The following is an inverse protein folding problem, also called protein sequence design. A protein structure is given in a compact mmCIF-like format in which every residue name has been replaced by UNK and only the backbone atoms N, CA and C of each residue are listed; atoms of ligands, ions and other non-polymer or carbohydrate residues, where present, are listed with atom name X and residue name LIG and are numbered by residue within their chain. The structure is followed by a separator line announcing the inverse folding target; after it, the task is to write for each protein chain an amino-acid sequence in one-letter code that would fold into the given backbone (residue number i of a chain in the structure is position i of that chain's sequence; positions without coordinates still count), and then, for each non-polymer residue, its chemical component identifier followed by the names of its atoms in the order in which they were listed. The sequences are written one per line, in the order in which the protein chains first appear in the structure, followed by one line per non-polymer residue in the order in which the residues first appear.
data_IF_904891695422
#
_entry.id   IF_904891695422
#
_cell.length_a   1.000
_cell.length_b   1.000
_cell.length_c   1.000
_cell.angle_alpha   90.00
_cell.angle_beta   90.00
_cell.angle_gamma   90.00
#
_symmetry.space_group_name_H-M   'P 1'
#
loop_
_entity.id
_entity.type
_entity.pdbx_description
1 polymer ?
#
# COMPACT_ATOMS: atom_id res chain seq x y z
N UNK A 1 5.03 8.21 -4.38
CA UNK A 1 5.85 9.36 -3.55
C UNK A 1 6.75 9.24 -4.42
N UNK A 2 7.39 10.66 -3.91
CA UNK A 2 8.92 11.58 -4.33
C UNK A 2 9.85 11.25 -3.57
N UNK A 3 9.72 10.38 -1.73
CA UNK A 3 10.25 10.25 -0.99
C UNK A 3 11.64 9.78 -1.79
N UNK A 4 12.70 10.20 -0.93
CA UNK A 4 14.31 10.07 -1.55
C UNK A 4 14.64 8.75 -1.65
N UNK A 5 13.95 7.81 -0.59
CA UNK A 5 14.43 6.29 -0.70
C UNK A 5 13.61 5.75 -1.86
N UNK A 6 12.57 6.30 -2.81
CA UNK A 6 11.49 5.95 -3.49
C UNK A 6 12.35 5.85 -4.78
N UNK A 7 13.03 7.47 -5.16
CA UNK A 7 13.50 7.94 -5.64
C UNK A 7 15.25 7.16 -6.67
N UNK A 8 16.06 6.90 -5.41
CA UNK A 8 17.17 5.89 -5.72
C UNK A 8 16.60 4.51 -6.01
N UNK A 9 15.77 3.80 -5.24
CA UNK A 9 15.28 2.43 -5.67
C UNK A 9 14.95 2.32 -6.83
N UNK A 10 14.00 3.38 -7.23
CA UNK A 10 13.61 2.94 -8.63
C UNK A 10 14.47 3.61 -10.08
N UNK A 11 15.61 4.18 -9.46
CA UNK A 11 16.71 4.91 -10.59
C UNK A 11 17.43 3.25 -10.94
N UNK A 12 17.79 2.61 -9.84
CA UNK A 12 18.16 1.29 -10.04
C UNK A 12 17.40 0.35 -10.39
N UNK A 13 15.93 0.41 -10.10
CA UNK A 13 15.04 -0.35 -10.83
C UNK A 13 15.23 -0.14 -12.25
N UNK A 14 15.18 0.78 -13.04
CA UNK A 14 15.10 1.54 -14.28
C UNK A 14 15.77 1.09 -15.21
N UNK A 15 16.85 1.09 -14.79
CA UNK A 15 18.41 1.01 -15.13
C UNK A 15 17.94 -0.61 -15.16
N UNK A 16 18.23 -1.71 -14.15
CA UNK A 16 18.18 -2.92 -14.45
C UNK A 16 16.90 -3.62 -15.65
N UNK A 17 15.80 -3.67 -14.86
CA UNK A 17 14.53 -3.77 -15.29
C UNK A 17 13.52 -3.15 -15.81
N UNK A 18 13.87 -2.34 -16.82
CA UNK A 18 13.42 -0.69 -17.11
C UNK A 18 11.97 -0.23 -16.42
N UNK A 19 12.05 -0.78 -15.05
CA UNK A 19 10.84 0.00 -14.56
C UNK A 19 10.79 1.45 -14.32
N UNK A 20 10.46 2.34 -15.06
CA UNK A 20 10.18 3.85 -15.24
C UNK A 20 9.43 4.26 -14.07
N UNK A 21 10.02 5.13 -12.66
CA UNK A 21 9.35 6.08 -11.91
C UNK A 21 8.57 7.30 -12.62
N UNK A 22 7.12 6.91 -12.63
CA UNK A 22 5.91 8.15 -12.97
C UNK A 22 6.12 8.61 -11.58
N UNK A 23 6.83 10.14 -11.86
CA UNK A 23 6.79 10.99 -10.92
C UNK A 23 5.17 11.87 -11.01
N UNK A 24 4.83 12.05 -9.89
CA UNK A 24 3.51 12.63 -9.59
C UNK A 24 3.99 14.27 -9.08
N UNK A 25 3.05 15.16 -9.11
CA UNK A 25 3.14 16.21 -8.56
C UNK A 25 3.24 16.84 -7.10
N UNK A 26 4.05 17.33 -6.82
CA UNK A 26 4.16 17.47 -4.90
C UNK A 26 2.40 17.79 -4.60
N UNK A 27 2.07 17.09 -3.71
CA UNK A 27 0.68 17.76 -3.20
C UNK A 27 -0.28 17.08 -4.42
N UNK A 28 -0.43 16.02 -5.02
CA UNK A 28 -1.01 16.00 -5.72
C UNK A 28 -2.00 14.68 -5.27
N UNK A 29 -2.50 14.32 -3.81
CA UNK A 29 -3.01 13.35 -2.78
C UNK A 29 -4.28 12.83 -3.59
N UNK A 30 -4.96 13.07 -4.85
CA UNK A 30 -5.71 12.37 -5.80
C UNK A 30 -4.85 11.57 -6.60
N UNK A 31 -3.96 11.76 -6.69
CA UNK A 31 -2.81 10.63 -7.45
C UNK A 31 -2.75 9.38 -6.80
N UNK A 32 -2.77 9.33 -5.27
CA UNK A 32 -2.33 8.49 -4.72
C UNK A 32 -3.52 7.46 -3.82
N UNK A 33 -4.91 8.41 -4.08
CA UNK A 33 -5.89 8.86 -3.08
C UNK A 33 -6.42 7.01 -3.11
N UNK A 34 -6.72 6.33 -4.71
CA UNK A 34 -6.89 4.84 -4.36
C UNK A 34 -6.22 4.39 -4.00
N UNK A 35 -4.61 4.14 -3.83
CA UNK A 35 -3.81 2.98 -2.79
C UNK A 35 -3.73 3.80 -1.59
N UNK A 36 -3.91 5.04 -1.47
CA UNK A 36 -4.15 5.54 0.10
C UNK A 36 -5.31 5.12 0.89
N UNK A 37 -6.65 4.71 -0.19
CA UNK A 37 -7.77 4.14 1.07
C UNK A 37 -7.77 2.36 0.91
N UNK A 38 -7.18 1.64 -0.24
CA UNK A 38 -6.71 0.23 0.28
C UNK A 38 -5.89 0.50 1.22
N UNK A 39 -5.06 0.58 1.46
CA UNK A 39 -4.01 0.68 2.56
C UNK A 39 -4.73 1.21 4.01
N UNK A 40 -6.04 2.39 4.46
CA UNK A 40 -6.82 2.31 5.37
C UNK A 40 -7.18 1.25 5.85
N UNK A 41 -8.30 0.03 4.66
CA UNK A 41 -8.68 -0.47 4.73
C UNK A 41 -8.06 -1.84 5.46
N UNK A 42 -6.84 -1.91 4.72
CA UNK A 42 -5.90 -3.21 5.31
C UNK A 42 -5.49 -2.81 6.36
N UNK A 43 -5.44 -1.54 6.66
CA UNK A 43 -4.61 -0.87 8.16
C UNK A 43 -5.82 -1.57 9.34
N UNK A 44 -6.80 -1.09 9.55
CA UNK A 44 -8.54 -1.28 10.07
C UNK A 44 -8.45 -2.77 10.01
N UNK A 45 -8.60 -3.57 9.08
CA UNK A 45 -8.17 -4.98 9.03
C UNK A 45 -7.42 -5.90 9.86
N UNK A 46 -6.28 -5.21 9.82
CA UNK A 46 -5.17 -5.75 10.53
C UNK A 46 -5.11 -5.45 11.87
N UNK A 47 -5.51 -4.08 12.96
CA UNK A 47 -5.74 -3.82 14.27
C UNK A 47 -7.30 -4.67 14.49
N UNK A 48 -8.04 -4.79 13.81
CA UNK A 48 -9.10 -5.55 13.94
C UNK A 48 -9.10 -6.96 14.41
N UNK A 49 -8.49 -7.66 13.34
CA UNK A 49 -8.35 -9.30 14.06
C UNK A 49 -6.97 -9.21 14.56
N UNK A 50 -6.24 -8.26 15.40
CA UNK A 50 -5.58 -8.69 16.56
C UNK A 50 -6.14 -9.04 17.57
N UNK A 51 -7.45 -8.48 17.81
CA UNK A 51 -7.82 -9.32 19.15
C UNK A 51 -7.53 -8.22 20.75
N UNK A 52 -7.04 -7.61 20.23
CA UNK A 52 -6.25 -6.67 21.56
C UNK A 52 -4.52 -6.82 21.65
N UNK A 53 -4.04 -8.19 20.77
CA UNK A 53 -2.52 -7.94 21.04
C UNK A 53 -2.12 -7.32 19.41
N UNK A 54 -2.50 -5.81 19.47
CA UNK A 54 -2.15 -5.43 18.28
C UNK A 54 -0.27 -5.33 18.06
N UNK A 55 0.73 -5.56 19.00
CA UNK A 55 1.65 -6.30 18.75
C UNK A 55 2.40 -7.02 17.81
N UNK A 56 1.36 -8.38 17.67
CA UNK A 56 1.52 -9.08 16.95
C UNK A 56 0.44 -9.08 15.06
N UNK A 57 0.47 -7.94 14.83
CA UNK A 57 -0.67 -7.73 13.99
C UNK A 57 -0.18 -8.41 12.17
N UNK A 58 1.37 -8.86 12.47
CA UNK A 58 1.99 -9.35 11.72
C UNK A 58 1.34 -11.05 10.89
N UNK A 59 1.26 -11.63 12.02
CA UNK A 59 -0.01 -12.95 12.22
C UNK A 59 -0.92 -12.89 11.39
N UNK A 60 -1.57 -11.62 11.46
CA UNK A 60 -2.95 -11.77 10.70
C UNK A 60 -2.83 -11.19 9.36
N UNK A 61 -1.71 -10.60 8.62
CA UNK A 61 -1.27 -9.82 7.63
C UNK A 61 -1.43 -10.63 6.59
N UNK A 62 -1.24 -11.83 6.48
CA UNK A 62 -1.57 -12.80 5.42
C UNK A 62 -3.17 -13.19 4.83
N UNK A 63 -3.53 -13.36 5.75
CA UNK A 63 -5.31 -13.57 6.13
C UNK A 63 -5.85 -12.29 5.43
N UNK A 64 -5.51 -11.00 6.02
CA UNK A 64 -5.63 -10.09 5.69
C UNK A 64 -5.71 -9.64 4.33
N UNK A 65 -4.55 -10.09 3.53
CA UNK A 65 -3.96 -9.55 2.31
C UNK A 65 -5.05 -10.75 1.32
N UNK A 66 -5.34 -11.92 1.92
CA UNK A 66 -6.27 -12.80 1.25
C UNK A 66 -7.17 -11.95 1.25
N UNK A 67 -7.88 -11.99 2.21
CA UNK A 67 -9.21 -11.08 2.61
C UNK A 67 -9.54 -9.18 1.61
N UNK A 68 -8.70 -8.87 1.46
CA UNK A 68 -8.61 -7.92 0.44
C UNK A 68 -9.25 -8.02 -1.11
N UNK A 69 -7.88 -8.80 -1.44
CA UNK A 69 -8.10 -9.90 -2.68
C UNK A 69 -9.16 -10.24 -3.55
N UNK A 70 -9.49 -10.76 -2.43
CA UNK A 70 -11.09 -11.83 -2.31
C UNK A 70 -12.46 -11.06 -1.50
N UNK A 71 -12.40 -9.95 -0.90
CA UNK A 71 -13.24 -8.99 -1.32
C UNK A 71 -13.92 -8.02 -2.26
N UNK A 72 -15.58 -8.35 -2.43
CA UNK A 72 -15.75 -7.87 -3.92
C UNK A 72 -16.05 -5.85 -3.23
N UNK A 73 -15.00 -4.91 -4.10
CA UNK A 73 -15.40 -3.68 -3.76
C UNK A 73 -16.68 -3.15 -4.78
N UNK A 74 -17.48 -2.36 -4.32
CA UNK A 74 -18.27 -1.48 -4.84
C UNK A 74 -17.91 -0.06 -5.45
N UNK A 75 -17.50 -0.03 -6.49
CA UNK A 75 -17.09 1.08 -7.53
C UNK A 75 -17.91 1.74 -6.71
N UNK A 76 -17.49 2.74 -6.39
CA UNK A 76 -17.50 4.46 -5.94
C UNK A 76 -18.03 5.20 -6.71
#
# INVERSE_FOLDING_TARGET
DNGPAFVKALDTLSLRYHINHIRISPYNSQANGIVERHHYDVREALIKSCEGEELRWYKSAPSVFWAERVTLHKAT
#
